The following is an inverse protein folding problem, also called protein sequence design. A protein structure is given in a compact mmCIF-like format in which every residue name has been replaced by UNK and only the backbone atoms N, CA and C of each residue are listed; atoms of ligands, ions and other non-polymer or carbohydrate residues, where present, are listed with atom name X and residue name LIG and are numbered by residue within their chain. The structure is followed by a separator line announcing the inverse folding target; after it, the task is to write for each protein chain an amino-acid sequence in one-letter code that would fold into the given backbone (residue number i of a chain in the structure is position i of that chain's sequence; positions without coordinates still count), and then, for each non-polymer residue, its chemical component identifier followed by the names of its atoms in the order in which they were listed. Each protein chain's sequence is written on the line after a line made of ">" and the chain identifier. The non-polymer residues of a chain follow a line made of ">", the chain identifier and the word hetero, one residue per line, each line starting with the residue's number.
data_IF_658496425108
#
_entry.id   IF_658496425108
#
_cell.length_a   1.000
_cell.length_b   1.000
_cell.length_c   1.000
_cell.angle_alpha   90.00
_cell.angle_beta   90.00
_cell.angle_gamma   90.00
#
_symmetry.space_group_name_H-M   'P 1'
#
loop_
_entity.id
_entity.type
_entity.pdbx_description
1 polymer ?
#
# COMPACT_ATOMS: atom_id res chain seq x y z
N UNK A 1 -15.57 -2.53 0.16
CA UNK A 1 -14.26 -4.09 -0.33
C UNK A 1 -14.16 -3.68 -1.44
N UNK A 2 -15.43 -3.29 -2.12
CA UNK A 2 -15.52 -3.73 -4.30
C UNK A 2 -14.12 -2.33 -4.48
N UNK A 3 -14.04 -1.34 -3.94
CA UNK A 3 -13.37 0.08 -4.32
C UNK A 3 -11.61 -0.40 -3.83
N UNK A 4 -11.73 -1.27 -3.03
CA UNK A 4 -10.01 -1.57 -2.85
C UNK A 4 -9.48 -2.40 -3.90
N UNK A 5 -10.72 -3.43 -4.19
CA UNK A 5 -9.93 -4.72 -4.89
C UNK A 5 -9.88 -4.40 -6.21
N UNK A 6 -11.22 -3.43 -6.91
CA UNK A 6 -11.02 -2.62 -8.02
C UNK A 6 -9.27 -1.76 -8.03
N UNK A 7 -8.91 -1.13 -6.98
CA UNK A 7 -7.79 -0.19 -6.96
C UNK A 7 -6.42 -1.16 -7.09
N UNK A 8 -7.12 -2.43 -6.29
CA UNK A 8 -5.46 -2.92 -6.59
C UNK A 8 -5.32 -3.95 -7.60
N UNK A 9 -6.94 -4.06 -8.58
CA UNK A 9 -7.08 -5.24 -9.93
C UNK A 9 -6.05 -3.81 -10.50
N UNK A 10 -6.67 -2.53 -10.89
CA UNK A 10 -6.23 -1.48 -11.74
C UNK A 10 -5.04 -1.31 -11.44
N UNK A 11 -3.86 -1.56 -10.38
CA UNK A 11 -2.78 -1.80 -10.15
C UNK A 11 -2.09 -2.22 -10.53
N UNK A 12 -2.17 -3.46 -10.38
CA UNK A 12 -1.82 -4.84 -11.39
C UNK A 12 -1.86 -4.69 -12.37
N UNK A 13 -3.07 -4.85 -13.58
CA UNK A 13 -3.28 -4.74 -14.81
C UNK A 13 -2.55 -3.44 -16.03
N UNK A 14 -2.17 -2.31 -15.14
CA UNK A 14 -0.97 -1.27 -15.64
C UNK A 14 -0.44 -1.33 -15.59
N UNK A 15 0.96 -2.06 -14.97
CA UNK A 15 2.38 -2.95 -15.50
C UNK A 15 2.05 -3.69 -16.43
N UNK A 16 1.12 -4.72 -16.19
CA UNK A 16 1.01 -5.77 -17.56
C UNK A 16 0.74 -5.22 -18.75
N UNK A 17 -0.30 -4.16 -18.70
CA UNK A 17 -0.54 -3.51 -20.25
C UNK A 17 0.89 -2.45 -20.71
N UNK A 18 1.39 -2.00 -19.60
CA UNK A 18 2.83 -1.32 -19.77
C UNK A 18 3.57 -2.21 -21.02
N UNK A 19 3.64 -3.33 -20.26
CA UNK A 19 4.85 -4.60 -21.04
C UNK A 19 4.09 -5.10 -22.65
N UNK A 20 2.57 -5.12 -22.45
CA UNK A 20 2.46 -5.87 -23.49
C UNK A 20 2.09 -5.00 -24.44
N UNK A 21 1.95 -4.15 -24.47
CA UNK A 21 1.34 -3.24 -25.69
C UNK A 21 2.22 -1.84 -25.62
N UNK A 22 3.01 -1.47 -24.89
CA UNK A 22 4.59 -0.43 -24.78
C UNK A 22 5.87 -0.28 -24.62
N UNK A 23 5.98 -2.45 -24.77
CA UNK A 23 7.26 -2.59 -24.65
C UNK A 23 8.16 -1.85 -23.63
N UNK A 24 7.43 -2.20 -22.12
CA UNK A 24 7.89 -1.84 -20.63
C UNK A 24 8.61 -2.60 -20.30
N UNK A 25 10.05 -2.44 -20.30
CA UNK A 25 10.71 -2.96 -19.41
C UNK A 25 10.53 -3.18 -17.54
N UNK A 26 11.60 -3.99 -16.89
CA UNK A 26 11.66 -4.45 -15.62
C UNK A 26 11.34 -3.03 -14.98
N UNK A 27 12.38 -1.74 -15.79
CA UNK A 27 13.04 -0.24 -14.99
C UNK A 27 11.62 0.14 -15.14
N UNK A 28 10.84 0.54 -16.45
CA UNK A 28 9.80 1.11 -16.19
C UNK A 28 8.38 0.86 -15.64
N UNK A 29 7.96 -0.82 -15.01
CA UNK A 29 7.59 -1.06 -14.14
C UNK A 29 8.15 -0.54 -12.62
N UNK A 30 9.34 -0.88 -12.50
CA UNK A 30 9.88 -0.26 -11.19
C UNK A 30 9.76 1.31 -10.88
N UNK A 31 10.04 1.90 -11.91
CA UNK A 31 9.64 3.63 -11.52
C UNK A 31 8.36 3.57 -11.73
N UNK A 32 7.16 3.11 -12.27
CA UNK A 32 6.23 3.31 -12.11
C UNK A 32 5.82 3.06 -10.80
N UNK A 33 5.57 2.02 -10.31
CA UNK A 33 5.80 0.99 -9.12
C UNK A 33 5.94 2.71 -8.02
N UNK A 34 7.09 3.24 -8.05
CA UNK A 34 7.62 4.12 -7.17
C UNK A 34 6.35 5.14 -7.26
N UNK A 35 6.43 6.02 -8.44
CA UNK A 35 5.56 7.09 -9.03
C UNK A 35 4.12 6.34 -8.01
N UNK A 36 3.56 5.16 -8.39
CA UNK A 36 2.41 5.00 -7.63
C UNK A 36 2.14 5.31 -6.36
N UNK A 37 3.48 5.33 -5.75
CA UNK A 37 3.36 5.64 -4.06
C UNK A 37 3.73 7.29 -3.85
N UNK A 38 3.75 7.85 -4.85
CA UNK A 38 3.47 9.17 -4.59
C UNK A 38 2.44 9.37 -5.07
N UNK A 39 1.17 9.08 -5.68
CA UNK A 39 -0.38 8.96 -5.55
C UNK A 39 -0.73 8.40 -4.47
N UNK A 40 -0.84 7.58 -3.74
CA UNK A 40 -0.86 6.74 -2.78
C UNK A 40 -0.67 7.96 -1.28
N UNK A 41 0.02 8.19 -1.50
CA UNK A 41 0.65 9.49 -0.20
C UNK A 41 -0.79 10.97 -0.51
N UNK A 42 -0.23 11.44 -1.72
CA UNK A 42 -1.34 12.39 -2.29
C UNK A 42 -2.89 12.00 -2.03
N UNK A 43 -3.19 11.16 -2.48
CA UNK A 43 -4.72 10.50 -1.61
C UNK A 43 -5.09 10.20 -0.06
N UNK A 44 -3.83 9.54 0.22
CA UNK A 44 -4.28 9.91 1.84
C UNK A 44 -4.07 11.43 2.51
N UNK A 45 -3.17 12.25 1.80
CA UNK A 45 -2.73 13.58 2.53
C UNK A 45 -4.43 14.34 2.19
N UNK A 46 -4.98 14.20 0.80
CA UNK A 46 -5.90 14.57 0.63
C UNK A 46 -7.49 14.41 1.04
N UNK A 47 -7.71 13.18 1.44
CA UNK A 47 -8.37 12.26 2.59
C UNK A 47 -8.17 12.70 3.81
N UNK A 48 -7.26 12.44 4.57
CA UNK A 48 -6.74 13.26 6.18
C UNK A 48 -7.31 14.72 6.03
N UNK A 49 -7.07 15.93 4.94
CA UNK A 49 -7.77 16.69 4.61
C UNK A 49 -8.85 17.08 4.42
N UNK A 50 -9.81 16.18 4.10
CA UNK A 50 -11.41 16.30 3.85
C UNK A 50 -12.19 15.25 5.00
N UNK A 51 -11.43 14.60 5.93
CA UNK A 51 -12.33 13.71 7.19
C UNK A 51 -12.26 14.38 7.92
N UNK A 52 -13.51 14.80 8.54
CA UNK A 52 -14.33 15.30 10.04
C UNK A 52 -13.45 15.28 10.63
N UNK A 53 -12.98 16.45 11.49
CA UNK A 53 -12.44 15.87 12.93
C UNK A 53 -12.99 14.93 13.62
N UNK A 54 -12.95 14.08 13.85
CA UNK A 54 -13.32 12.98 15.05
C UNK A 54 -13.04 13.47 16.44
N UNK A 55 -14.22 13.19 17.37
CA UNK A 55 -13.86 13.63 19.03
C UNK A 55 -12.70 11.69 18.88
N UNK A 56 -12.44 12.61 19.83
CA UNK A 56 -10.71 11.74 20.60
C UNK A 56 -11.62 10.79 20.84
N UNK A 57 -12.52 10.01 21.52
CA UNK A 57 -12.91 8.60 21.81
C UNK A 57 -13.08 7.58 20.79
N UNK A 58 -13.64 8.39 19.67
CA UNK A 58 -13.75 7.09 17.99
C UNK A 58 -12.12 6.34 18.18
N UNK A 59 -11.31 6.77 17.92
CA UNK A 59 -9.75 5.97 17.71
C UNK A 59 -9.88 4.85 18.45
N UNK A 60 -10.21 4.01 17.60
CA UNK A 60 -10.09 2.38 18.26
C UNK A 60 -8.53 2.29 18.60
N UNK A 61 -8.47 2.20 19.63
CA UNK A 61 -6.75 1.80 20.11
C UNK A 61 -6.17 3.32 21.32
N UNK A 62 -6.68 3.73 20.94
CA UNK A 62 -6.31 5.15 21.37
C UNK A 62 -6.23 5.22 23.54
N UNK A 63 -5.18 4.91 23.78
CA UNK A 63 -4.45 4.94 25.36
C UNK A 63 -5.55 5.82 25.79
N UNK A 64 -7.04 5.88 26.45
CA UNK A 64 -7.27 7.18 27.18
C UNK A 64 -6.47 7.64 28.30
N UNK A 65 -5.53 8.72 28.74
CA UNK A 65 -5.04 9.13 29.75
C UNK A 65 -6.03 10.25 30.34
N UNK A 66 -6.26 10.32 31.83
CA UNK A 66 -6.68 11.48 32.08
C UNK A 66 -5.42 12.18 32.90
N UNK A 67 -5.37 13.62 32.26
CA UNK A 67 -4.68 14.82 32.59
C UNK A 67 -5.20 15.52 33.32
N UNK A 68 -5.16 15.80 34.93
CA UNK A 68 -5.88 16.96 35.61
C UNK A 68 -7.24 16.62 35.53
N UNK A 69 -8.76 15.44 35.43
CA UNK A 69 -9.50 15.31 35.34
C UNK A 69 -10.02 15.53 33.87
N UNK A 70 -9.32 15.86 33.04
CA UNK A 70 -9.47 15.72 31.28
C UNK A 70 -9.28 14.30 31.04
N UNK A 71 -10.05 13.99 30.50
CA UNK A 71 -9.56 12.66 28.74
C UNK A 71 -9.10 13.58 28.15
N UNK A 72 -7.73 12.76 27.81
CA UNK A 72 -7.05 12.80 26.93
C UNK A 72 -7.01 12.06 26.09
N UNK A 73 -7.56 11.59 24.88
CA UNK A 73 -7.17 10.67 23.99
C UNK A 73 -5.93 10.65 23.68
N UNK A 74 -4.91 9.94 23.84
CA UNK A 74 -3.33 9.50 23.19
C UNK A 74 -3.29 10.37 21.71
N UNK A 75 -4.59 10.26 20.97
CA UNK A 75 -4.57 10.95 19.60
C UNK A 75 -4.03 11.99 18.92
N UNK A 76 -3.32 11.94 18.17
CA UNK A 76 -2.64 12.72 17.40
C UNK A 76 -3.18 13.97 16.75
N UNK A 77 -3.13 15.26 17.15
CA UNK A 77 -3.69 15.94 16.60
C UNK A 77 -3.70 16.36 15.16
N UNK A 78 -5.12 16.00 14.34
CA UNK A 78 -4.84 16.22 12.62
C UNK A 78 -4.01 16.98 11.91
N UNK A 79 -3.89 18.37 12.54
CA UNK A 79 -3.03 18.93 11.59
C UNK A 79 -1.26 18.44 11.64
N UNK A 80 -1.29 17.76 12.79
CA UNK A 80 0.05 17.50 13.15
C UNK A 80 0.62 15.96 12.51
N UNK A 81 -0.84 15.54 12.65
CA UNK A 81 -0.27 14.17 11.84
C UNK A 81 -0.40 14.58 10.49
N UNK A 82 -0.69 15.17 10.10
CA UNK A 82 -1.13 15.51 8.27
C UNK A 82 0.64 16.16 8.26
N UNK A 83 1.18 17.30 8.76
CA UNK A 83 2.55 18.06 8.57
C UNK A 83 3.60 16.58 8.97
N UNK A 84 2.97 15.96 9.76
CA UNK A 84 4.19 14.65 10.15
C UNK A 84 4.11 13.50 9.03
N UNK A 85 2.94 13.77 8.57
CA UNK A 85 2.76 12.52 7.54
C UNK A 85 3.45 13.18 5.87
N UNK A 86 3.10 14.58 5.79
CA UNK A 86 3.41 14.89 4.25
C UNK A 86 4.91 15.27 4.25
N UNK A 87 5.63 15.32 5.61
CA UNK A 87 7.21 15.07 5.44
C UNK A 87 7.89 14.00 6.12
N UNK A 88 7.33 13.15 6.67
CA UNK A 88 8.11 11.89 6.73
C UNK A 88 7.77 10.86 6.10
N UNK A 89 6.64 10.58 5.42
CA UNK A 89 6.20 10.30 3.92
C UNK A 89 6.94 10.83 2.75
N UNK A 90 7.11 11.85 2.91
CA UNK A 90 7.33 12.74 1.74
C UNK A 90 8.72 12.19 1.82
N UNK A 91 9.89 12.80 2.42
CA UNK A 91 11.30 12.63 2.37
C UNK A 91 11.61 10.96 2.25
N UNK A 92 10.70 9.80 2.66
CA UNK A 92 11.19 8.58 2.71
C UNK A 92 10.90 8.54 1.65
N UNK A 93 9.83 8.40 0.50
CA UNK A 93 9.43 8.20 -0.83
C UNK A 93 10.60 9.20 -1.72
N UNK A 94 11.17 10.10 -1.18
CA UNK A 94 12.32 11.10 -1.86
C UNK A 94 13.29 9.64 -2.11
N UNK A 95 13.69 9.28 -0.84
CA UNK A 95 15.39 8.93 -0.45
C UNK A 95 15.44 7.19 -1.65
N UNK A 96 13.89 6.85 -0.96
CA UNK A 96 13.75 5.45 -1.80
C UNK A 96 13.68 6.15 -3.34
N UNK A 97 12.81 6.70 -3.95
CA UNK A 97 13.02 7.39 -5.28
C UNK A 97 14.41 7.70 -5.70
N UNK A 98 15.10 8.32 -4.98
CA UNK A 98 16.82 8.17 -5.38
C UNK A 98 17.46 6.50 -5.03
N UNK A 99 17.03 5.76 -4.47
CA UNK A 99 17.11 4.57 -4.95
C UNK A 99 16.70 3.59 -6.28
N UNK A 100 15.65 4.15 -6.61
CA UNK A 100 14.90 2.91 -7.47
C UNK A 100 15.36 3.69 -8.56
N UNK A 101 15.74 5.12 -8.48
CA UNK A 101 16.39 5.79 -9.75
C UNK A 101 17.89 5.10 -10.30
N UNK A 102 18.64 5.07 -8.87
CA UNK A 102 20.13 4.26 -8.95
C UNK A 102 19.74 3.23 -9.59
N UNK A 103 19.05 2.24 -9.20
CA UNK A 103 18.88 0.69 -9.92
C UNK A 103 18.33 0.52 -11.30
N UNK A 104 17.63 1.75 -11.40
CA UNK A 104 17.48 1.76 -13.06
C UNK A 104 18.22 1.95 -14.34
N UNK A 105 19.32 3.05 -13.55
CA UNK A 105 20.82 3.36 -14.09
C UNK A 105 22.12 2.98 -14.00
N UNK A 106 21.24 1.46 -13.28
CA UNK A 106 22.09 0.48 -13.41
C UNK A 106 23.59 0.51 -12.10
N UNK A 107 23.27 1.54 -11.54
CA UNK A 107 24.62 1.76 -10.59
C UNK A 107 24.85 0.77 -9.56
N UNK A 108 24.11 0.02 -9.35
CA UNK A 108 23.97 -1.73 -8.75
C UNK A 108 24.30 -2.85 -9.75
N UNK A 109 24.11 -2.28 -10.84
CA UNK A 109 24.30 -3.28 -11.72
C UNK A 109 25.07 -4.65 -11.59
N UNK A 110 26.50 -4.13 -11.09
CA UNK A 110 27.57 -5.31 -10.50
C UNK A 110 27.00 -5.67 -9.34
N UNK A 111 26.63 -5.24 -8.50
CA UNK A 111 25.44 -6.06 -7.64
C UNK A 111 24.20 -7.11 -7.71
N UNK A 112 23.77 -6.97 -8.87
CA UNK A 112 23.38 -7.64 -9.48
C UNK A 112 22.82 -8.41 -10.67
N UNK A 113 24.17 -8.22 -11.17
CA UNK A 113 25.49 -8.76 -12.19
C UNK A 113 25.61 -9.77 -11.80
N UNK A 114 25.23 -11.25 -11.75
CA UNK A 114 25.66 -12.78 -11.86
C UNK A 114 26.10 -12.90 -13.01
N UNK A 115 27.19 -13.53 -12.69
CA UNK A 115 27.89 -14.24 -14.08
C UNK A 115 27.07 -14.55 -15.16
N UNK A 116 26.98 -13.39 -15.98
CA UNK A 116 26.50 -13.22 -17.14
C UNK A 116 25.32 -11.94 -17.50
N UNK A 117 25.43 -11.16 -16.33
CA UNK A 117 24.49 -10.13 -16.42
C UNK A 117 24.63 -9.25 -17.26
N UNK A 118 23.80 -8.79 -18.15
CA UNK A 118 24.26 -7.95 -19.10
C UNK A 118 23.72 -6.18 -18.29
N UNK A 119 24.53 -5.72 -18.64
CA UNK A 119 24.01 -4.27 -17.91
C UNK A 119 22.89 -3.73 -19.18
N UNK A 120 21.42 -3.53 -18.57
CA UNK A 120 20.34 -2.97 -19.38
C UNK A 120 20.49 -1.90 -20.19
N UNK A 121 20.79 -2.00 -21.81
CA UNK A 121 20.76 -1.64 -22.51
C UNK A 121 20.18 -1.31 -23.61
N UNK A 122 19.32 0.11 -23.66
CA UNK A 122 18.30 0.27 -24.51
C UNK A 122 17.77 1.97 -24.02
N UNK A 123 16.84 2.41 -24.87
CA UNK A 123 16.27 3.72 -24.33
C UNK A 123 15.51 3.45 -23.29
N UNK A 124 15.99 4.27 -22.05
CA UNK A 124 14.40 4.50 -21.14
C UNK A 124 13.56 5.89 -21.73
N UNK A 125 12.78 5.14 -22.08
CA UNK A 125 10.83 6.63 -21.39
C UNK A 125 10.65 6.79 -20.76
N UNK A 126 11.14 7.31 -19.62
CA UNK A 126 10.71 8.44 -18.61
C UNK A 126 9.54 8.98 -19.18
N UNK A 127 9.29 9.77 -20.14
CA UNK A 127 8.37 10.48 -20.57
C UNK A 127 6.67 9.88 -20.83
N UNK A 128 6.98 8.56 -21.56
CA UNK A 128 5.55 7.83 -21.47
C UNK A 128 5.08 7.13 -20.25
N UNK A 129 6.27 6.81 -19.00
CA UNK A 129 5.86 5.89 -18.39
C UNK A 129 5.25 7.39 -17.32
N UNK A 130 5.60 8.92 -17.27
CA UNK A 130 5.73 9.62 -16.03
C UNK A 130 4.34 10.30 -17.02
N UNK A 131 3.75 10.86 -18.28
CA UNK A 131 2.75 10.74 -18.88
C UNK A 131 1.74 9.98 -18.67
N UNK A 132 1.80 8.67 -18.05
CA UNK A 132 0.89 7.15 -17.90
C UNK A 132 0.48 7.50 -16.69
N UNK A 133 1.49 7.92 -15.61
CA UNK A 133 1.24 7.97 -14.40
C UNK A 133 0.47 9.27 -13.62
N UNK A 134 0.90 10.08 -14.31
CA UNK A 134 0.08 11.85 -14.63
C UNK A 134 -1.23 11.32 -14.59
N UNK A 135 -1.67 10.59 -15.92
CA UNK A 135 -3.17 11.02 -16.00
C UNK A 135 -3.71 9.67 -14.89
N UNK A 136 -2.70 8.32 -15.01
CA UNK A 136 -3.75 7.11 -13.81
C UNK A 136 -4.03 8.11 -12.43
N UNK A 137 -3.37 9.01 -12.39
CA UNK A 137 -2.74 9.89 -10.43
C UNK A 137 -4.61 10.51 -10.87
N UNK A 138 -4.01 11.55 -11.90
CA UNK A 138 -5.31 12.52 -12.02
C UNK A 138 -6.42 12.21 -11.50
N UNK A 139 -6.87 10.88 -12.43
CA UNK A 139 -8.19 9.92 -12.16
C UNK A 139 -8.30 9.52 -10.51
N UNK A 140 -7.55 9.15 -9.96
CA UNK A 140 -7.53 8.60 -8.97
C UNK A 140 -7.27 9.79 -7.70
N UNK A 141 -6.92 10.86 -7.78
CA UNK A 141 -7.29 12.21 -7.30
C UNK A 141 -8.67 12.90 -7.63
N UNK A 142 -8.79 12.66 -8.70
CA UNK A 142 -10.43 13.52 -8.99
C UNK A 142 -11.31 12.54 -8.45
N UNK A 143 -11.13 11.10 -8.76
CA UNK A 143 -12.41 10.24 -7.76
C UNK A 143 -12.11 10.17 -6.43
N UNK A 144 -10.95 10.77 -5.80
CA UNK A 144 -11.30 11.00 -4.31
C UNK A 144 -11.91 12.00 -4.07
N UNK A 145 -11.28 13.54 -4.44
CA UNK A 145 -12.24 14.61 -4.63
C UNK A 145 -13.88 14.29 -4.49
N UNK A 146 -14.43 13.43 -5.01
CA UNK A 146 -16.10 13.25 -5.26
C UNK A 146 -15.86 12.27 -4.24
N UNK A 147 -15.34 11.28 -3.18
CA UNK A 147 -15.73 10.38 -2.56
C UNK A 147 -16.10 11.24 -1.50
N UNK A 148 -17.13 10.84 -0.42
CA UNK A 148 -18.28 11.49 0.20
C UNK A 148 -17.75 11.30 1.38
N UNK A 149 -17.71 12.28 2.40
CA UNK A 149 -16.58 12.60 3.67
C UNK A 149 -17.33 11.64 4.45
N UNK A 150 -18.75 11.54 4.75
CA UNK A 150 -19.03 10.28 5.50
C UNK A 150 -18.58 8.77 5.39
N UNK A 151 -18.08 8.42 4.25
CA UNK A 151 -17.34 7.29 3.60
C UNK A 151 -15.74 7.57 4.23
N UNK A 152 -15.15 8.61 4.41
CA UNK A 152 -13.70 8.72 4.59
C UNK A 152 -13.25 7.93 6.01
N UNK A 153 -12.48 7.10 6.46
CA UNK A 153 -11.90 6.45 7.30
C UNK A 153 -11.17 7.89 8.28
N UNK A 154 -11.17 7.23 10.16
CA UNK A 154 -10.62 8.02 10.21
C UNK A 154 -8.94 8.32 10.26
N UNK A 155 -8.56 9.53 10.65
CA UNK A 155 -6.80 9.96 10.14
C UNK A 155 -6.31 9.81 10.00
N UNK A 156 -6.28 8.17 11.47
CA UNK A 156 -4.91 7.70 12.17
C UNK A 156 -4.79 6.09 11.11
N UNK A 157 -6.49 5.71 10.49
CA UNK A 157 -6.43 4.68 9.11
C UNK A 157 -6.19 4.88 8.41
N UNK A 158 -5.83 6.49 7.88
CA UNK A 158 -5.91 7.10 6.38
C UNK A 158 -4.15 7.38 6.54
N UNK A 159 -3.65 7.66 7.91
CA UNK A 159 -2.40 7.77 8.11
C UNK A 159 -1.26 6.47 7.71
N UNK A 160 -1.96 5.68 7.74
CA UNK A 160 -0.94 4.14 7.63
C UNK A 160 -1.43 3.18 6.53
N UNK A 161 -2.35 3.66 5.94
CA UNK A 161 -2.90 3.27 4.78
C UNK A 161 -2.41 2.76 3.92
N UNK A 162 -1.19 4.04 3.37
CA UNK A 162 -0.02 3.78 2.18
C UNK A 162 1.02 2.71 2.57
N UNK A 163 1.38 2.75 3.92
CA UNK A 163 3.00 1.58 4.41
C UNK A 163 2.85 0.21 3.75
N UNK A 164 1.88 -0.54 4.14
CA UNK A 164 1.60 -1.56 3.41
C UNK A 164 2.60 -2.22 1.78
N UNK A 165 1.77 -0.73 1.31
CA UNK A 165 2.30 -1.05 -0.38
C UNK A 165 3.82 -0.83 -0.38
N UNK A 166 4.40 0.24 0.17
CA UNK A 166 5.76 0.42 0.39
C UNK A 166 6.33 -1.05 1.15
N UNK A 167 6.40 -1.48 2.09
CA UNK A 167 7.04 -2.54 2.51
C UNK A 167 7.51 -3.91 1.72
N UNK A 168 5.58 -4.13 0.77
CA UNK A 168 5.75 -5.09 -0.01
C UNK A 168 6.93 -4.96 -1.32
N UNK A 169 6.69 -3.75 -1.87
CA UNK A 169 7.80 -3.54 -2.57
C UNK A 169 9.61 -3.55 -2.13
N UNK A 170 9.56 -2.90 -0.51
CA UNK A 170 11.04 -3.28 -0.26
C UNK A 170 11.42 -4.36 -0.12
N UNK A 171 10.32 -5.44 0.63
CA UNK A 171 10.43 -6.79 0.47
C UNK A 171 10.71 -7.40 -0.57
N UNK A 172 9.74 -7.57 -1.44
CA UNK A 172 9.92 -7.96 -2.74
C UNK A 172 11.04 -7.39 -3.77
N UNK A 173 11.83 -6.41 -3.74
CA UNK A 173 12.74 -6.11 -4.38
C UNK A 173 14.26 -6.47 -3.57
N UNK A 174 14.26 -6.39 -1.93
CA UNK A 174 15.59 -6.80 -1.46
C UNK A 174 15.57 -8.40 -1.49
N UNK A 175 14.92 -9.18 -1.12
CA UNK A 175 14.38 -10.64 -1.45
C UNK A 175 14.57 -10.75 -3.32
N UNK A 176 14.21 -10.22 -3.91
CA UNK A 176 14.75 -10.24 -5.66
C UNK A 176 16.41 -9.98 -5.54
N UNK A 177 16.99 -8.89 -5.44
CA UNK A 177 18.36 -8.79 -4.94
C UNK A 177 19.34 -9.98 -4.50
N UNK A 178 18.84 -10.17 -3.40
CA UNK A 178 19.39 -11.87 -2.78
C UNK A 178 19.09 -12.59 -3.76
N UNK A 179 18.36 -13.12 -4.29
CA UNK A 179 17.62 -14.24 -5.17
C UNK A 179 18.52 -14.49 -6.33
N UNK A 180 18.41 -13.28 -6.84
CA UNK A 180 19.36 -12.98 -8.33
C UNK A 180 20.97 -13.30 -7.97
N UNK A 181 21.17 -12.12 -6.51
CA UNK A 181 22.87 -12.87 -6.09
C UNK A 181 22.89 -14.12 -6.10
N UNK A 182 22.65 -15.15 -5.22
CA UNK A 182 22.73 -16.17 -4.76
C UNK A 182 22.34 -17.12 -6.04
N UNK A 183 21.24 -17.18 -7.19
CA UNK A 183 20.84 -18.34 -7.88
C UNK A 183 21.62 -18.05 -9.14
N UNK A 184 22.25 -16.43 -9.66
CA UNK A 184 22.83 -15.88 -10.68
C UNK A 184 21.89 -16.13 -12.09
N UNK A 185 20.57 -16.46 -12.41
CA UNK A 185 19.51 -16.54 -12.63
C UNK A 185 18.31 -15.79 -12.83
N UNK A 186 18.26 -14.08 -13.32
CA UNK A 186 17.27 -13.10 -13.24
C UNK A 186 16.15 -13.70 -13.42
N UNK A 187 16.07 -14.69 -14.56
CA UNK A 187 14.45 -15.34 -14.91
C UNK A 187 13.59 -15.79 -13.70
N UNK A 188 14.75 -16.93 -13.08
CA UNK A 188 13.53 -17.90 -11.94
C UNK A 188 13.74 -16.85 -10.92
N UNK A 189 14.24 -15.87 -10.06
CA UNK A 189 14.18 -15.38 -9.09
C UNK A 189 13.13 -14.48 -9.41
N UNK A 190 12.48 -13.39 -10.50
CA UNK A 190 11.67 -13.00 -11.03
C UNK A 190 10.16 -13.66 -10.94
N UNK A 191 10.37 -14.85 -11.49
CA UNK A 191 9.41 -15.54 -11.23
C UNK A 191 8.26 -15.89 -9.54
N UNK A 192 9.77 -16.52 -8.99
CA UNK A 192 9.53 -16.49 -7.92
C UNK A 192 9.16 -15.59 -7.31
N UNK A 193 9.75 -14.04 -7.33
CA UNK A 193 8.86 -12.91 -6.52
C UNK A 193 7.26 -12.43 -7.08
N UNK A 194 7.19 -12.77 -8.65
CA UNK A 194 5.41 -12.81 -8.92
C UNK A 194 5.10 -13.68 -8.09
N UNK A 195 5.31 -15.18 -7.77
CA UNK A 195 4.59 -16.03 -7.10
C UNK A 195 4.83 -15.23 -5.60
N UNK A 196 5.54 -14.78 -5.23
CA UNK A 196 5.53 -14.42 -3.47
C UNK A 196 4.25 -12.97 -3.28
N UNK A 197 4.50 -12.37 -4.69
CA UNK A 197 3.63 -10.84 -4.39
C UNK A 197 2.20 -11.32 -4.26
N UNK A 198 1.74 -12.34 -6.03
CA UNK A 198 0.46 -13.32 -5.63
C UNK A 198 0.23 -13.22 -4.45
N UNK A 199 0.56 -14.40 -3.55
CA UNK A 199 0.57 -14.96 -2.52
C UNK A 199 0.14 -14.13 -1.65
N UNK A 200 1.07 -13.08 -1.30
CA UNK A 200 0.17 -11.46 -0.30
C UNK A 200 -0.84 -11.26 -0.35
N UNK A 201 -0.69 -10.58 -2.32
CA UNK A 201 -2.15 -10.03 -2.37
C UNK A 201 -3.43 -11.08 -2.31
N UNK A 202 -3.51 -12.03 -2.80
CA UNK A 202 -4.27 -13.99 -2.19
C UNK A 202 -4.73 -13.99 -0.78
N UNK A 203 -3.54 -13.49 0.12
CA UNK A 203 -3.69 -13.32 1.51
C UNK A 203 -4.53 -12.64 2.04
N UNK A 204 -3.81 -11.48 1.65
CA UNK A 204 -4.73 -10.14 1.82
C UNK A 204 -6.93 -10.36 1.48
N UNK A 205 -6.78 -10.72 0.11
CA UNK A 205 -8.53 -11.05 -0.46
C UNK A 205 -8.72 -11.82 0.77
N UNK A 206 -7.96 -12.94 0.86
CA UNK A 206 -8.64 -13.92 2.18
C UNK A 206 -8.77 -13.50 3.03
N UNK A 207 -8.05 -12.75 3.66
CA UNK A 207 -8.36 -11.95 5.14
C UNK A 207 -9.24 -11.13 5.36
N UNK A 208 -9.55 -10.83 4.33
CA UNK A 208 -10.65 -9.53 3.82
C UNK A 208 -12.47 -10.07 4.30
N UNK A 209 -11.94 -11.96 3.13
CA UNK A 209 -13.42 -12.35 3.37
C UNK A 209 -13.71 -13.45 4.89
N UNK A 210 -12.56 -13.28 5.68
CA UNK A 210 -12.59 -13.92 7.13
C UNK A 210 -13.23 -13.08 7.88
N UNK A 211 -12.95 -11.94 7.76
CA UNK A 211 -12.95 -10.80 9.11
C UNK A 211 -14.72 -10.11 8.51
N UNK A 212 -15.15 -10.49 7.10
CA UNK A 212 -16.43 -10.62 6.99
C UNK A 212 -17.27 -11.26 7.05
N UNK A 213 -17.35 -12.98 7.89
CA UNK A 213 -17.96 -13.70 8.26
C UNK A 213 -18.76 -13.36 10.20
N UNK A 214 -20.09 -13.24 10.12
CA UNK A 214 -20.67 -12.86 11.36
C UNK A 214 -20.16 -14.18 12.28
N UNK A 215 -20.48 -13.91 13.02
CA UNK A 215 -19.72 -14.84 14.37
C UNK A 215 -21.37 -15.26 14.65
N UNK A 216 -21.73 -16.70 14.44
CA UNK A 216 -22.11 -17.62 14.53
C UNK A 216 -22.97 -17.12 15.95
N UNK A 217 -24.26 -17.22 16.24
CA UNK A 217 -24.62 -16.75 17.70
C UNK A 217 -24.38 -17.82 18.56
N UNK A 218 -23.85 -17.73 19.40
CA UNK A 218 -24.05 -19.05 20.55
C UNK A 218 -25.35 -19.44 20.75
N UNK A 219 -24.58 -21.19 20.58
CA UNK A 219 -26.81 -21.56 20.87
C UNK A 219 -27.09 -21.35 22.09
N UNK A 220 -28.30 -20.63 21.90
CA UNK A 220 -29.29 -20.64 23.04
C UNK A 220 -29.76 -21.61 23.55
N UNK A 221 -29.08 -22.34 24.69
CA UNK A 221 -29.05 -23.80 25.60
C UNK A 221 -30.30 -23.81 26.56
N UNK A 222 -31.48 -23.56 25.57
CA UNK A 222 -32.90 -23.03 26.51
C UNK A 222 -32.99 -24.26 27.67
N UNK A 223 -32.42 -23.98 29.08
CA UNK A 223 -32.67 -24.34 30.42
C UNK A 223 -34.07 -24.17 30.49
N UNK A 224 -34.50 -25.67 30.05
CA UNK A 224 -36.44 -25.44 30.07
C UNK A 224 -36.42 -25.66 31.65
N UNK A 225 -36.94 -24.66 32.22
CA UNK A 225 -37.42 -24.76 34.28
C UNK A 225 -38.32 -26.13 34.03
N UNK A 226 -37.60 -27.01 34.52
CA UNK A 226 -38.65 -28.11 34.86
C UNK A 226 -39.32 -27.81 36.37
N UNK A 227 -40.45 -28.10 37.04
CA UNK A 227 -41.22 -27.38 37.93
C UNK A 227 -40.55 -27.79 39.11
N UNK A 228 -41.03 -26.49 40.47
CA UNK A 228 -41.67 -27.22 41.14
C UNK A 228 -42.65 -27.93 42.16
N UNK A 229 -42.76 -28.90 42.53
CA UNK A 229 -43.40 -29.46 43.24
C UNK A 229 -43.45 -29.20 44.93
N UNK A 230 -44.65 -28.73 45.63
CA UNK A 230 -45.28 -27.99 46.72
C UNK A 230 -43.95 -29.14 47.89
#
# INVERSE_FOLDING_TARGET
>A
MIERALSAVVYLLIPVVGIVFFDWDWRSVLVLYWLQNITAGARAELDMFRTKTQPAASVAGGVTFTVNGRQSSGAMPKPFAMLFFAVHYGLFTLVHGVFVMLIVLGVFSSLFAGPGGAAPQGAFDLRGIVLYWALASLVQLVIGCFTPRANLPPVMQLFWAPYPRIFVLHVTILLGVWLINYFGWPPVAALLLVALQFGVDVGQLLTAKRAGQPSRPPATRTTTAAGSPE
#
